data_IF_050275765395
#
_entry.id   IF_050275765395
#
_cell.length_a   1.000
_cell.length_b   1.000
_cell.length_c   1.000
_cell.angle_alpha   90.00
_cell.angle_beta   90.00
_cell.angle_gamma   90.00
#
_symmetry.space_group_name_H-M   'P 1'
#
loop_
_entity.id
_entity.type
_entity.pdbx_description
1 polymer ?
#
# COMPACT_ATOMS: atom_id res chain seq x y z
N UNK A 1 -8.16 -3.44 23.65
CA UNK A 1 -7.96 -3.40 24.78
C UNK A 1 -7.16 -4.66 24.96
N UNK A 2 -6.80 -5.67 24.51
CA UNK A 2 -5.83 -7.01 25.06
C UNK A 2 -4.36 -6.32 25.98
N UNK A 3 -4.28 -5.62 24.49
CA UNK A 3 -3.03 -5.31 24.68
C UNK A 3 -2.89 -3.82 25.05
N UNK A 4 -3.52 -2.80 25.10
CA UNK A 4 -3.58 -1.46 26.03
C UNK A 4 -2.72 -1.32 27.47
N UNK A 5 -3.34 -2.05 28.43
CA UNK A 5 -3.27 -2.15 29.54
C UNK A 5 -1.39 -2.99 29.79
N UNK A 6 -1.33 -3.84 29.05
CA UNK A 6 0.77 -3.71 29.09
C UNK A 6 1.16 -3.01 29.16
N UNK A 7 0.56 -1.66 27.91
CA UNK A 7 1.32 -0.54 27.98
C UNK A 7 1.52 0.56 29.03
N UNK A 8 0.54 0.42 30.37
CA UNK A 8 0.87 1.39 31.44
C UNK A 8 1.93 1.20 31.81
N UNK A 9 2.07 1.93 32.03
CA UNK A 9 3.59 2.41 33.30
C UNK A 9 4.98 1.86 32.42
N UNK A 10 5.02 1.35 31.49
CA UNK A 10 6.33 1.41 30.86
C UNK A 10 6.74 1.99 30.05
N UNK A 11 8.04 1.99 29.70
CA UNK A 11 8.86 2.65 28.77
C UNK A 11 8.58 2.76 26.95
N UNK A 12 7.86 3.95 27.12
CA UNK A 12 7.46 4.02 25.40
C UNK A 12 8.63 4.29 24.16
N UNK A 13 10.25 4.03 24.85
CA UNK A 13 10.97 3.81 23.79
C UNK A 13 11.04 2.83 23.61
N UNK A 14 10.81 1.11 24.09
CA UNK A 14 11.06 0.10 23.61
C UNK A 14 10.42 -0.50 22.86
N UNK A 15 10.09 -0.36 21.88
CA UNK A 15 9.21 -0.37 20.84
C UNK A 15 9.42 -1.62 20.39
N UNK A 16 10.86 -2.19 20.14
CA UNK A 16 11.14 -3.56 20.16
C UNK A 16 9.98 -4.85 21.41
N UNK A 17 10.53 -4.52 22.19
CA UNK A 17 9.52 -5.28 23.47
C UNK A 17 8.73 -5.10 23.30
N UNK A 18 7.33 -3.89 22.73
CA UNK A 18 6.20 -3.51 22.54
C UNK A 18 5.81 -4.71 21.35
N UNK A 19 6.72 -4.45 20.60
CA UNK A 19 6.37 -5.61 18.85
C UNK A 19 6.14 -6.75 19.39
N UNK A 20 7.15 -7.25 20.06
CA UNK A 20 7.23 -8.78 20.19
C UNK A 20 6.22 -9.03 20.96
N UNK A 21 6.46 -8.21 22.29
CA UNK A 21 4.88 -8.72 23.28
C UNK A 21 3.10 -8.88 22.95
N UNK A 22 3.24 -7.91 21.71
CA UNK A 22 2.01 -7.87 20.86
C UNK A 22 1.80 -8.74 20.27
N UNK A 23 3.04 -9.50 19.19
CA UNK A 23 2.75 -10.42 18.33
C UNK A 23 2.32 -11.51 19.77
N UNK A 24 2.86 -11.72 20.47
CA UNK A 24 3.10 -13.25 21.25
C UNK A 24 1.17 -12.77 21.72
N UNK A 25 0.62 -11.86 22.54
CA UNK A 25 -0.74 -11.59 23.07
C UNK A 25 -1.90 -11.41 22.18
N UNK A 26 -1.36 -11.04 20.47
CA UNK A 26 -2.67 -10.94 19.51
C UNK A 26 -2.22 -12.17 18.51
N UNK A 27 -1.60 -12.97 18.95
CA UNK A 27 -1.42 -14.27 17.88
C UNK A 27 -2.56 -14.91 17.68
N UNK A 28 -3.43 -15.01 18.18
CA UNK A 28 -4.95 -15.64 18.19
C UNK A 28 -5.86 -14.21 17.30
N UNK A 29 -5.57 -13.29 17.34
CA UNK A 29 -6.41 -12.38 16.28
C UNK A 29 -5.72 -12.12 15.02
N UNK A 30 -5.17 -12.73 14.56
CA UNK A 30 -3.95 -12.44 13.68
C UNK A 30 -2.82 -10.99 13.76
N UNK A 31 -2.47 -10.87 15.05
CA UNK A 31 -1.67 -10.10 15.21
C UNK A 31 -2.37 -8.69 14.72
N UNK A 32 -3.30 -8.13 14.43
CA UNK A 32 -3.91 -7.26 14.10
C UNK A 32 -3.93 -6.32 15.23
N UNK A 33 -3.79 -4.93 14.92
CA UNK A 33 -3.77 -3.87 15.94
C UNK A 33 -2.32 -3.67 16.35
N UNK A 34 -0.75 -4.01 16.24
CA UNK A 34 0.22 -3.75 16.16
C UNK A 34 0.12 -2.59 15.79
N UNK A 35 -0.14 -2.26 14.28
CA UNK A 35 0.29 -1.50 13.35
C UNK A 35 0.37 0.24 14.04
N UNK A 36 -0.93 0.12 14.35
CA UNK A 36 -1.32 2.23 14.76
C UNK A 36 -0.81 1.84 15.84
N UNK A 37 -0.47 1.54 17.28
CA UNK A 37 0.17 1.55 18.49
C UNK A 37 1.58 1.82 17.83
N UNK A 38 2.76 0.77 17.20
CA UNK A 38 3.67 1.42 16.87
C UNK A 38 3.95 2.48 16.32
N UNK A 39 3.09 2.71 15.22
CA UNK A 39 3.35 3.83 14.59
C UNK A 39 3.47 5.06 15.57
N UNK A 40 2.47 5.17 16.43
CA UNK A 40 2.38 5.97 17.57
C UNK A 40 3.54 6.17 18.67
N UNK A 41 4.22 4.95 18.28
CA UNK A 41 5.36 4.87 19.60
C UNK A 41 6.60 5.38 18.62
N UNK A 42 6.44 5.38 17.45
CA UNK A 42 7.51 5.76 16.64
C UNK A 42 7.71 7.69 16.15
N UNK A 43 6.21 7.93 16.10
CA UNK A 43 5.63 8.97 16.14
C UNK A 43 6.44 10.16 17.75
N UNK A 44 6.11 9.30 18.36
CA UNK A 44 6.45 9.99 20.29
C UNK A 44 7.82 10.02 19.75
N UNK A 45 8.13 8.85 19.79
CA UNK A 45 9.84 8.61 19.46
C UNK A 45 10.49 10.13 18.76
N UNK A 46 10.38 10.39 17.27
CA UNK A 46 10.37 11.77 16.41
C UNK A 46 10.20 12.68 17.25
N UNK A 47 9.30 12.99 17.60
CA UNK A 47 8.87 14.20 18.72
C UNK A 47 9.90 14.67 19.72
N UNK A 48 10.00 12.99 20.59
CA UNK A 48 10.76 13.18 21.88
C UNK A 48 12.46 13.81 21.27
N UNK A 49 13.05 13.14 20.15
CA UNK A 49 14.04 13.59 19.46
C UNK A 49 14.37 14.38 18.43
N UNK A 50 13.60 15.42 18.33
CA UNK A 50 13.28 16.73 17.52
C UNK A 50 13.42 15.96 15.85
N UNK A 51 13.23 14.73 15.31
CA UNK A 51 13.41 14.20 14.50
C UNK A 51 12.56 14.24 13.93
N UNK A 52 12.28 13.68 12.04
CA UNK A 52 11.57 13.01 11.68
C UNK A 52 11.95 11.37 11.13
N UNK A 53 10.75 10.63 11.29
CA UNK A 53 10.89 9.41 11.52
C UNK A 53 11.65 8.82 10.56
N UNK A 54 11.66 8.59 8.90
CA UNK A 54 12.74 8.55 8.20
C UNK A 54 14.19 8.48 8.40
N UNK A 55 14.92 9.81 9.19
CA UNK A 55 15.74 9.72 9.16
C UNK A 55 16.40 9.14 10.87
N UNK A 56 15.53 8.81 11.83
CA UNK A 56 15.57 7.92 12.35
C UNK A 56 15.89 6.59 11.81
N UNK A 57 15.14 6.23 10.85
CA UNK A 57 15.30 5.09 10.29
C UNK A 57 16.91 5.07 9.26
N UNK A 58 17.57 5.78 8.92
CA UNK A 58 18.65 5.89 8.61
C UNK A 58 18.48 6.69 7.00
N UNK A 59 17.15 7.29 6.73
CA UNK A 59 17.20 8.06 5.21
C UNK A 59 18.01 7.68 4.36
N UNK A 60 17.21 7.55 2.91
CA UNK A 60 17.57 7.38 1.53
C UNK A 60 17.20 8.47 0.61
N UNK A 61 16.32 8.80 0.91
CA UNK A 61 15.71 9.37 0.18
C UNK A 61 14.49 10.63 0.59
N UNK A 62 14.25 12.13 0.08
CA UNK A 62 12.92 12.93 0.77
C UNK A 62 12.14 13.17 -0.17
N UNK A 63 12.03 12.44 -1.23
CA UNK A 63 10.82 12.59 -2.34
C UNK A 63 10.65 11.01 -2.99
N UNK A 64 9.53 10.98 -2.82
CA UNK A 64 8.71 9.68 -3.14
C UNK A 64 8.09 9.31 -4.96
N UNK A 65 8.43 8.58 -5.93
CA UNK A 65 7.97 8.28 -6.83
C UNK A 65 6.60 8.12 -6.54
N UNK A 66 5.52 8.65 -6.95
CA UNK A 66 3.95 8.28 -6.82
C UNK A 66 3.44 7.63 -8.04
N UNK A 67 2.46 6.59 -7.71
CA UNK A 67 1.47 6.17 -8.99
C UNK A 67 0.17 6.50 -8.34
N UNK A 68 -0.97 6.80 -9.25
CA UNK A 68 -2.04 7.03 -9.17
C UNK A 68 -2.72 5.50 -9.09
N UNK A 69 -3.36 4.96 -8.22
CA UNK A 69 -3.97 3.98 -7.84
C UNK A 69 -5.61 4.18 -7.69
N UNK A 70 -6.37 3.93 -8.33
CA UNK A 70 -7.82 3.89 -8.99
C UNK A 70 -8.66 3.71 -7.44
N UNK A 71 -9.53 4.59 -7.32
CA UNK A 71 -10.62 3.54 -6.59
C UNK A 71 -11.14 2.74 -8.02
N UNK A 72 -12.24 1.69 -7.38
CA UNK A 72 -12.96 0.77 -7.91
C UNK A 72 -13.67 1.16 -8.80
N UNK A 73 -14.19 0.34 -9.92
CA UNK A 73 -15.27 0.77 -11.31
C UNK A 73 -16.27 1.38 -9.67
N UNK A 74 -17.27 1.88 -10.67
CA UNK A 74 -18.40 2.83 -10.41
C UNK A 74 -19.10 2.58 -11.84
N UNK A 75 -20.36 3.69 -11.27
CA UNK A 75 -21.78 3.81 -12.55
C UNK A 75 -21.60 5.30 -12.47
N UNK A 76 -21.42 5.97 -11.98
CA UNK A 76 -20.87 7.32 -11.95
C UNK A 76 -20.71 7.86 -12.91
N UNK A 77 -21.34 9.14 -14.01
CA UNK A 77 -21.25 9.54 -15.36
C UNK A 77 -19.95 10.56 -15.12
N UNK A 78 -18.73 10.23 -15.58
CA UNK A 78 -17.61 10.53 -15.90
C UNK A 78 -16.51 9.99 -14.89
N UNK A 79 -17.12 9.09 -13.55
CA UNK A 79 -16.20 8.37 -13.26
C UNK A 79 -15.60 7.12 -13.97
N UNK A 80 -15.24 5.86 -13.40
CA UNK A 80 -14.67 4.93 -13.52
C UNK A 80 -15.51 3.86 -14.54
N UNK A 81 -16.24 4.09 -14.98
CA UNK A 81 -17.01 3.07 -15.72
C UNK A 81 -17.18 2.41 -16.79
N UNK A 82 -15.84 2.53 -17.69
CA UNK A 82 -15.97 1.78 -19.00
C UNK A 82 -14.19 1.38 -18.81
N UNK A 83 -13.90 0.94 -19.78
CA UNK A 83 -12.63 0.43 -20.35
C UNK A 83 -12.20 1.86 -20.80
N UNK A 84 -12.59 2.85 -21.61
CA UNK A 84 -12.16 4.02 -22.02
C UNK A 84 -12.22 5.08 -21.12
N UNK A 85 -12.89 5.09 -19.94
CA UNK A 85 -12.92 5.73 -18.76
C UNK A 85 -11.54 5.76 -18.14
N UNK A 86 -11.47 4.48 -17.81
CA UNK A 86 -10.21 4.35 -17.31
C UNK A 86 -8.44 4.85 -17.92
N UNK A 87 -8.80 4.46 -19.50
CA UNK A 87 -7.76 4.91 -19.91
C UNK A 87 -7.71 6.50 -20.16
N UNK A 88 -9.09 7.39 -20.24
CA UNK A 88 -8.97 8.44 -19.98
C UNK A 88 -8.54 9.32 -18.87
N UNK A 89 -8.69 8.82 -17.58
CA UNK A 89 -8.26 8.69 -16.35
C UNK A 89 -6.86 8.43 -16.30
N UNK A 90 -6.16 7.57 -16.81
CA UNK A 90 -4.80 7.54 -16.74
C UNK A 90 -3.76 8.26 -17.71
N UNK A 91 -4.71 8.54 -18.96
CA UNK A 91 -4.16 10.13 -19.44
C UNK A 91 -4.06 11.53 -18.86
N UNK A 92 -5.14 11.99 -17.89
CA UNK A 92 -5.82 12.67 -16.77
C UNK A 92 -4.30 12.30 -16.03
N UNK A 93 -3.83 11.56 -15.59
CA UNK A 93 -3.15 11.17 -14.04
C UNK A 93 -1.13 11.54 -15.25
N UNK A 94 -1.24 11.15 -16.09
CA UNK A 94 0.12 11.20 -17.08
C UNK A 94 0.38 12.62 -16.99
N UNK A 95 -0.97 13.65 -17.46
CA UNK A 95 -1.15 15.27 -17.54
C UNK A 95 -0.35 15.71 -16.31
N UNK A 96 -1.02 15.22 -15.36
CA UNK A 96 -0.74 15.78 -13.63
C UNK A 96 0.97 15.53 -13.78
N UNK A 97 1.48 14.67 -14.17
CA UNK A 97 2.80 14.21 -14.01
C UNK A 97 3.18 12.53 -12.97
N UNK A 98 2.12 11.80 -12.78
CA UNK A 98 2.07 10.60 -12.43
C UNK A 98 3.23 9.83 -13.67
N UNK A 99 3.91 8.73 -12.77
CA UNK A 99 5.14 8.07 -13.75
C UNK A 99 4.43 6.30 -13.16
N UNK A 100 3.34 5.93 -12.28
CA UNK A 100 2.45 4.70 -12.68
C UNK A 100 1.37 5.49 -12.63
N UNK A 101 0.24 3.72 -12.93
CA UNK A 101 -1.21 4.22 -13.07
C UNK A 101 -1.65 2.87 -12.75
N UNK A 102 -2.33 2.50 -11.39
CA UNK A 102 -3.24 0.94 -11.00
C UNK A 102 -4.20 1.07 -11.42
N UNK A 103 -4.54 0.13 -12.26
CA UNK A 103 -6.56 -0.18 -12.22
C UNK A 103 -6.81 -1.28 -10.89
N UNK A 104 -7.52 -0.86 -10.06
CA UNK A 104 -8.40 -1.46 -9.43
C UNK A 104 -9.75 -2.14 -9.88
N UNK A 105 -9.93 -2.91 -10.21
CA UNK A 105 -11.16 -4.06 -11.14
C UNK A 105 -12.46 -3.88 -10.94
N UNK A 106 -13.08 -4.69 -11.21
CA UNK A 106 -14.40 -4.19 -11.16
C UNK A 106 -14.73 -5.57 -10.60
N UNK A 107 -15.73 -4.88 -9.36
CA UNK A 107 -16.23 -6.09 -8.36
C UNK A 107 -17.14 -6.98 -8.73
N UNK A 108 -17.62 -7.23 -10.21
CA UNK A 108 -18.17 -8.12 -9.91
C UNK A 108 -17.31 -9.05 -11.27
N UNK A 109 -16.07 -9.18 -11.55
CA UNK A 109 -15.39 -10.33 -11.72
C UNK A 109 -15.68 -10.56 -13.05
N UNK A 110 -15.89 -9.47 -13.94
CA UNK A 110 -15.91 -9.50 -15.78
C UNK A 110 -15.29 -9.28 -16.39
N UNK A 111 -14.20 -10.67 -16.63
CA UNK A 111 -12.78 -10.96 -17.08
C UNK A 111 -13.05 -10.43 -18.63
N UNK A 112 -13.91 -10.69 -19.26
CA UNK A 112 -13.33 -10.09 -20.84
C UNK A 112 -13.73 -8.31 -20.49
N UNK A 113 -14.08 -7.89 -19.48
CA UNK A 113 -14.52 -5.99 -19.32
C UNK A 113 -12.59 -6.13 -18.76
N UNK A 114 -11.93 -6.79 -17.77
CA UNK A 114 -11.17 -6.68 -17.61
C UNK A 114 -10.05 -6.92 -18.62
N UNK A 115 -9.91 -7.52 -19.34
CA UNK A 115 -9.00 -7.41 -20.28
C UNK A 115 -9.07 -6.79 -21.58
N UNK A 116 -10.40 -6.03 -21.70
CA UNK A 116 -10.59 -4.77 -22.15
C UNK A 116 -10.12 -3.55 -21.76
N UNK A 117 -9.86 -3.72 -20.30
CA UNK A 117 -9.74 -2.45 -19.72
C UNK A 117 -8.40 -2.68 -19.65
N UNK A 118 -7.63 -3.73 -19.51
CA UNK A 118 -5.75 -3.81 -19.56
C UNK A 118 -5.65 -3.19 -21.04
N UNK A 119 -5.96 -3.46 -21.88
CA UNK A 119 -5.35 -3.15 -23.39
C UNK A 119 -6.30 -1.63 -23.27
N UNK A 120 -7.67 -1.04 -23.14
CA UNK A 120 -7.12 0.26 -23.44
C UNK A 120 -6.44 1.25 -22.58
N UNK A 121 -6.26 1.07 -21.28
CA UNK A 121 -5.41 1.72 -20.54
C UNK A 121 -3.45 1.16 -21.40
N UNK A 122 -3.19 0.30 -21.73
CA UNK A 122 -2.26 -0.13 -22.44
C UNK A 122 -1.51 0.57 -23.47
N UNK A 123 -2.73 0.58 -24.23
CA UNK A 123 -2.51 1.29 -26.13
C UNK A 123 -2.52 2.82 -25.52
N UNK A 124 -3.27 3.24 -24.20
CA UNK A 124 -3.13 4.50 -24.25
C UNK A 124 -2.14 5.79 -23.76
N UNK A 125 -1.27 4.56 -22.72
CA UNK A 125 -0.61 5.22 -22.04
C UNK A 125 0.99 4.33 -21.62
N UNK A 126 0.82 3.32 -21.77
CA UNK A 126 1.55 2.01 -21.32
C UNK A 126 2.92 2.46 -22.27
N UNK A 127 3.40 2.72 -23.10
CA UNK A 127 5.10 3.75 -23.43
C UNK A 127 5.41 4.54 -22.11
N UNK A 128 4.67 5.18 -21.77
CA UNK A 128 5.08 6.81 -21.08
C UNK A 128 4.93 6.48 -19.79
N UNK A 129 4.20 5.32 -19.15
CA UNK A 129 3.86 5.05 -17.55
C UNK A 129 3.74 3.62 -17.14
N UNK A 130 4.69 3.24 -15.85
CA UNK A 130 4.35 1.63 -15.34
C UNK A 130 3.00 1.43 -15.25
N UNK A 131 2.59 0.38 -15.46
CA UNK A 131 1.14 0.08 -15.64
C UNK A 131 0.94 -0.99 -14.69
N UNK A 132 0.03 -1.16 -13.43
CA UNK A 132 0.23 -1.90 -12.54
C UNK A 132 -1.77 -2.33 -12.73
N UNK A 133 -2.12 -3.81 -11.89
CA UNK A 133 -3.43 -3.74 -12.14
C UNK A 133 -3.56 -4.57 -10.52
N UNK A 134 -4.47 -4.15 -9.75
CA UNK A 134 -5.07 -4.82 -8.60
C UNK A 134 -6.65 -5.09 -8.67
N UNK A 135 -6.66 -6.56 -9.44
CA UNK A 135 -7.50 -7.46 -8.86
C UNK A 135 -8.83 -7.58 -7.37
N UNK A 136 -8.00 -6.97 -6.51
CA UNK A 136 -8.87 -6.97 -5.05
C UNK A 136 -8.93 -8.57 -4.53
N UNK A 137 -8.54 -9.63 -5.06
CA UNK A 137 -8.74 -10.66 -4.74
C UNK A 137 -10.02 -11.13 -5.74
N UNK A 138 -10.93 -10.69 -6.50
CA UNK A 138 -11.88 -11.12 -7.36
C UNK A 138 -11.91 -12.10 -8.08
N UNK A 139 -10.89 -12.90 -8.57
CA UNK A 139 -11.39 -13.59 -9.41
C UNK A 139 -11.24 -15.78 -9.14
N UNK A 140 -12.55 -15.43 -9.42
CA UNK A 140 -12.97 -17.48 -9.07
C UNK A 140 -11.67 -18.42 -9.30
N UNK A 141 -11.48 -17.98 -10.62
CA UNK A 141 -10.43 -19.26 -11.02
C UNK A 141 -9.07 -19.12 -11.32
N UNK A 142 -8.62 -19.94 -11.23
CA UNK A 142 -7.14 -20.01 -11.68
C UNK A 142 -7.44 -20.04 -13.32
N UNK A 143 -7.96 -19.92 -14.12
CA UNK A 143 -8.03 -19.65 -15.56
C UNK A 143 -8.55 -18.48 -15.83
N UNK A 144 -9.38 -17.70 -15.16
CA UNK A 144 -9.72 -16.35 -15.09
C UNK A 144 -8.59 -15.54 -14.86
N UNK A 145 -7.63 -15.72 -13.86
CA UNK A 145 -6.53 -15.37 -13.47
C UNK A 145 -5.35 -15.36 -14.15
N UNK A 146 -5.36 -16.13 -14.84
CA UNK A 146 -4.54 -16.34 -16.15
C UNK A 146 -4.51 -15.54 -17.50
N UNK A 147 -6.24 -15.62 -17.17
CA UNK A 147 -6.45 -14.75 -19.03
C UNK A 147 -6.15 -13.15 -18.73
N UNK A 148 -6.43 -12.20 -17.55
CA UNK A 148 -5.86 -11.13 -17.29
C UNK A 148 -4.60 -11.41 -17.31
N UNK A 149 -3.80 -12.23 -16.47
CA UNK A 149 -2.22 -11.86 -16.35
C UNK A 149 -1.63 -12.18 -17.78
N UNK A 150 -2.33 -12.59 -18.94
CA UNK A 150 -1.88 -12.45 -20.20
C UNK A 150 -2.02 -11.61 -20.89
N UNK A 151 -2.99 -10.63 -20.57
CA UNK A 151 -3.48 -9.17 -21.32
C UNK A 151 -2.24 -8.25 -20.88
N UNK A 152 -1.88 -8.43 -19.66
CA UNK A 152 -0.94 -7.98 -18.85
C UNK A 152 0.54 -7.96 -19.50
N UNK A 153 0.16 -8.99 -20.01
CA UNK A 153 1.85 -9.22 -20.98
C UNK A 153 1.81 -8.99 -21.79
N UNK A 154 0.92 -8.31 -22.87
CA UNK A 154 0.47 -8.26 -23.70
C UNK A 154 0.81 -6.51 -23.78
N UNK A 155 0.42 -5.91 -23.31
CA UNK A 155 0.81 -4.32 -22.70
C UNK A 155 2.11 -4.15 -21.65
N UNK A 156 2.75 -5.52 -21.39
CA UNK A 156 3.56 -5.18 -20.81
C UNK A 156 3.63 -4.15 -19.21
N UNK A 157 2.74 -4.71 -18.26
CA UNK A 157 2.45 -4.81 -16.99
C UNK A 157 3.59 -4.26 -15.70
N UNK A 158 3.83 -3.42 -15.28
CA UNK A 158 5.00 -3.32 -14.26
C UNK A 158 4.75 -4.38 -13.04
N UNK A 159 3.64 -4.99 -12.92
CA UNK A 159 3.26 -5.70 -11.80
C UNK A 159 1.82 -6.20 -11.89
N UNK A 160 1.40 -7.11 -11.68
CA UNK A 160 -0.08 -7.92 -11.33
C UNK A 160 -0.52 -8.15 -9.85
N UNK A 161 -1.38 -7.40 -8.99
CA UNK A 161 -1.34 -7.62 -7.82
C UNK A 161 -2.66 -8.63 -7.04
N UNK A 162 -2.34 -9.47 -6.31
CA UNK A 162 -3.64 -10.06 -5.45
C UNK A 162 -4.73 -10.50 -6.14
N UNK A 163 -4.71 -11.13 -7.68
CA UNK A 163 -5.88 -11.82 -8.51
C UNK A 163 -6.44 -12.68 -7.58
N UNK A 164 -6.29 -13.50 -7.49
CA UNK A 164 -6.88 -14.65 -6.81
C UNK A 164 -8.05 -14.28 -5.20
N UNK A 165 -9.13 -15.26 -5.19
CA UNK A 165 -9.99 -14.82 -4.16
C UNK A 165 -9.74 -15.62 -3.19
N UNK A 166 -8.52 -16.15 -2.96
CA UNK A 166 -7.92 -16.80 -1.44
C UNK A 166 -7.07 -15.29 -0.97
N UNK A 167 -7.11 -14.55 -1.33
CA UNK A 167 -6.73 -12.96 -0.83
C UNK A 167 -4.91 -13.23 -0.67
N UNK A 168 -4.51 -13.95 -2.06
CA UNK A 168 -3.05 -13.99 -2.05
C UNK A 168 -2.49 -14.75 -1.32
N UNK A 169 -2.86 -15.85 -0.31
CA UNK A 169 -2.55 -16.83 0.53
C UNK A 169 -1.97 -18.24 -0.06
N UNK A 170 -2.21 -18.55 -1.77
CA UNK A 170 -2.21 -19.70 -1.93
C UNK A 170 -1.16 -19.77 -2.66
N UNK A 171 0.31 -19.90 -1.94
CA UNK A 171 1.63 -19.77 -2.41
C UNK A 171 1.42 -20.68 -3.80
N UNK A 172 1.30 -21.66 -3.82
CA UNK A 172 1.41 -22.74 -4.67
C UNK A 172 0.63 -22.27 -6.03
N UNK A 173 -0.25 -21.88 -5.94
CA UNK A 173 -1.40 -21.31 -7.22
C UNK A 173 -0.31 -20.20 -7.60
N UNK A 174 -0.12 -19.05 -6.50
CA UNK A 174 0.66 -17.88 -7.70
C UNK A 174 2.27 -18.21 -7.82
N UNK A 175 2.76 -19.40 -7.46
CA UNK A 175 3.77 -19.88 -8.12
C UNK A 175 3.70 -20.38 -9.58
N UNK A 176 2.38 -21.40 -9.28
CA UNK A 176 2.09 -21.87 -10.69
C UNK A 176 2.02 -20.79 -11.89
N UNK A 177 0.76 -19.63 -11.61
CA UNK A 177 0.85 -18.37 -12.02
C UNK A 177 1.85 -17.68 -12.62
N UNK A 178 3.00 -17.41 -11.77
CA UNK A 178 4.23 -17.01 -11.62
C UNK A 178 5.22 -17.63 -13.29
N UNK A 179 4.42 -18.88 -13.68
CA UNK A 179 5.47 -19.57 -14.68
C UNK A 179 4.75 -19.49 -15.68
N UNK A 180 3.21 -18.84 -15.31
CA UNK A 180 2.20 -19.15 -17.04
C UNK A 180 2.51 -18.08 -17.32
N UNK A 181 2.93 -16.75 -16.66
CA UNK A 181 2.51 -15.08 -17.18
C UNK A 181 4.12 -14.26 -17.48
N UNK A 182 4.93 -13.83 -17.74
CA UNK A 182 5.54 -12.56 -18.19
C UNK A 182 5.54 -11.51 -17.09
N UNK A 183 4.37 -11.14 -16.69
CA UNK A 183 4.02 -10.10 -16.23
C UNK A 183 4.51 -10.43 -14.43
N UNK A 184 5.44 -9.50 -13.61
CA UNK A 184 5.95 -9.85 -12.22
C UNK A 184 4.57 -9.45 -10.98
N UNK A 185 4.67 -10.70 -10.58
CA UNK A 185 3.42 -10.86 -9.21
C UNK A 185 3.94 -9.72 -7.94
N UNK A 186 3.06 -9.03 -7.96
CA UNK A 186 3.45 -8.35 -6.05
C UNK A 186 2.09 -8.78 -5.55
N UNK A 187 2.38 -9.11 -4.12
CA UNK A 187 1.52 -9.84 -2.97
C UNK A 187 2.29 -10.04 -1.70
N UNK A 188 1.37 -9.82 -0.58
CA UNK A 188 1.83 -9.70 0.55
C UNK A 188 0.77 -8.89 1.38
N UNK A 189 -0.01 -7.93 0.99
CA UNK A 189 -1.01 -7.09 2.31
C UNK A 189 -1.66 -7.88 2.75
N UNK A 190 -1.95 -9.45 2.51
CA UNK A 190 -3.06 -10.23 3.13
C UNK A 190 -2.33 -11.06 3.83
N UNK A 191 -0.77 -11.10 3.79
CA UNK A 191 0.05 -11.62 4.51
C UNK A 191 0.94 -10.80 5.93
N UNK A 192 1.15 -11.34 7.03
CA UNK A 192 1.35 -10.43 8.13
C UNK A 192 2.31 -10.52 8.53
N UNK A 193 3.56 -9.59 8.83
CA UNK A 193 4.95 -9.96 9.55
C UNK A 193 5.58 -10.89 8.45
N UNK A 194 6.66 -10.31 9.18
CA UNK A 194 8.15 -10.74 8.61
C UNK A 194 8.31 -12.30 8.03
N UNK A 195 7.77 -13.55 9.06
CA UNK A 195 7.60 -14.74 9.19
C UNK A 195 7.30 -15.13 7.60
N UNK A 196 5.82 -14.60 7.66
CA UNK A 196 4.97 -15.37 6.43
C UNK A 196 5.50 -14.62 5.53
N UNK A 197 6.37 -13.38 5.04
CA UNK A 197 6.50 -12.64 3.79
C UNK A 197 7.80 -13.74 3.52
N UNK A 198 8.60 -14.09 4.36
CA UNK A 198 10.16 -15.38 4.09
C UNK A 198 9.67 -16.54 3.48
N UNK A 199 8.19 -16.57 4.47
CA UNK A 199 8.07 -18.17 3.74
C UNK A 199 7.48 -17.55 2.41
N UNK A 200 6.54 -16.71 1.96
CA UNK A 200 6.29 -16.39 0.69
C UNK A 200 7.27 -16.59 -0.22
N UNK A 201 8.46 -15.75 -0.09
CA UNK A 201 9.57 -15.65 -0.93
C UNK A 201 10.51 -16.79 -1.14
N UNK A 202 10.39 -17.93 -0.05
CA UNK A 202 10.94 -19.23 -0.12
C UNK A 202 10.49 -20.28 -1.03
N UNK A 203 8.73 -19.86 -0.64
CA UNK A 203 8.14 -20.95 -1.88
C UNK A 203 7.83 -20.10 -3.47
N UNK A 204 8.79 -19.19 -3.74
CA UNK A 204 8.89 -18.14 -4.93
C UNK A 204 7.43 -18.09 -5.66
N UNK A 205 6.78 -17.22 -4.57
CA UNK A 205 5.58 -17.23 -4.95
C UNK A 205 4.75 -15.92 -5.37
N UNK A 206 5.99 -14.98 -5.20
CA UNK A 206 5.94 -13.65 -5.76
C UNK A 206 7.13 -13.12 -6.64
N UNK A 207 7.00 -11.85 -7.02
CA UNK A 207 8.48 -10.94 -7.17
C UNK A 207 8.40 -9.75 -7.34
N UNK A 208 7.55 -9.18 -6.11
CA UNK A 208 7.89 -8.10 -5.67
C UNK A 208 6.86 -8.30 -4.34
N UNK A 209 7.09 -7.93 -3.37
CA UNK A 209 6.82 -7.66 -1.50
C UNK A 209 5.50 -6.86 -1.42
N UNK A 210 4.92 -7.02 -0.88
CA UNK A 210 3.68 -6.10 -0.39
C UNK A 210 3.86 -6.02 0.97
N UNK A 211 3.55 -4.64 1.66
CA UNK A 211 3.77 -5.07 2.78
C UNK A 211 3.25 -3.21 3.51
N UNK A 212 2.46 -3.51 4.75
CA UNK A 212 1.66 -2.50 5.39
C UNK A 212 1.80 -2.16 6.58
N UNK A 213 2.37 -0.84 6.84
CA UNK A 213 2.73 -0.49 8.57
C UNK A 213 1.65 -0.86 9.79
N UNK A 214 0.27 -0.69 9.06
CA UNK A 214 -1.27 -0.78 10.03
C UNK A 214 -1.06 -2.45 9.59
N UNK A 215 -1.04 -3.43 9.30
CA UNK A 215 -1.12 -4.55 9.27
C UNK A 215 0.45 -5.31 9.48
N UNK A 216 1.55 -4.88 9.20
CA UNK A 216 2.69 -5.76 9.36
C UNK A 216 3.68 -5.51 10.69
N UNK A 217 2.88 -5.11 11.95
CA UNK A 217 3.34 -4.53 13.24
C UNK A 217 3.32 -3.25 13.18
N UNK A 218 3.44 -2.26 12.84
CA UNK A 218 3.90 -1.08 12.29
C UNK A 218 5.27 -0.73 11.84
N UNK A 219 5.79 0.19 12.15
CA UNK A 219 7.28 0.83 11.33
C UNK A 219 8.02 -0.18 12.28
N UNK A 220 7.90 -0.25 13.08
CA UNK A 220 8.81 -2.04 13.50
C UNK A 220 8.92 -2.81 12.88
N UNK A 221 7.56 -3.07 12.41
CA UNK A 221 7.71 -4.79 11.51
C UNK A 221 7.78 -4.52 10.01
N UNK A 222 7.11 -3.44 9.99
CA UNK A 222 7.35 -2.94 7.94
C UNK A 222 8.78 -3.41 7.79
N UNK A 223 9.83 -2.65 8.38
CA UNK A 223 11.35 -2.42 7.98
C UNK A 223 11.35 -3.66 8.54
N UNK A 224 11.41 -4.89 9.01
CA UNK A 224 11.75 -5.76 9.44
C UNK A 224 11.34 -6.73 8.10
N UNK A 225 10.49 -6.54 7.39
CA UNK A 225 9.96 -6.79 5.76
C UNK A 225 11.02 -6.48 5.17
N UNK A 226 10.97 -5.36 4.88
CA UNK A 226 11.58 -4.40 3.97
C UNK A 226 13.27 -4.84 4.35
N UNK A 227 13.70 -5.33 4.85
CA UNK A 227 15.18 -5.72 5.53
C UNK A 227 15.89 -6.87 4.74
N UNK A 228 14.36 -7.74 5.04
CA UNK A 228 14.43 -9.25 4.47
C UNK A 228 14.15 -9.61 3.09
N UNK A 229 13.52 -8.71 2.51
CA UNK A 229 13.38 -8.04 1.02
C UNK A 229 14.73 -7.94 0.54
N UNK A 230 14.90 -7.00 1.19
CA UNK A 230 16.71 -6.83 0.53
C UNK A 230 17.52 -7.52 0.75
N UNK A 231 17.57 -8.52 1.66
CA UNK A 231 18.52 -9.57 1.91
C UNK A 231 18.01 -10.45 0.87
N UNK A 232 16.65 -11.26 0.52
CA UNK A 232 16.26 -11.79 -0.76
C UNK A 232 17.12 -11.24 -2.13
N UNK A 233 16.86 -9.77 -2.37
CA UNK A 233 17.36 -9.25 -3.80
C UNK A 233 16.07 -8.80 -4.02
N UNK A 234 14.95 -8.62 -3.60
CA UNK A 234 13.59 -8.46 -3.62
C UNK A 234 13.37 -6.75 -3.75
N UNK A 235 12.22 -5.95 -4.28
CA UNK A 235 11.85 -4.96 -3.83
C UNK A 235 10.46 -5.27 -3.02
N UNK A 236 10.47 -4.31 -2.38
CA UNK A 236 8.99 -3.52 -1.16
C UNK A 236 8.29 -2.84 -1.61
N UNK A 237 6.75 -2.54 -1.85
CA UNK A 237 5.91 -1.92 -2.16
C UNK A 237 5.07 -1.76 -0.99
N UNK A 238 4.71 -0.74 -0.58
CA UNK A 238 3.21 -0.39 0.64
C UNK A 238 2.31 0.06 0.05
N UNK A 239 1.32 -1.14 1.03
CA UNK A 239 -0.31 -0.79 0.77
C UNK A 239 -0.47 0.56 1.18
N UNK A 240 -1.68 1.23 0.28
CA UNK A 240 -1.95 2.02 0.44
C UNK A 240 -1.50 3.88 0.92
N UNK A 241 -1.83 5.00 0.74
CA UNK A 241 -0.54 6.35 1.29
C UNK A 241 -1.38 6.30 2.78
N UNK A 242 -0.50 7.36 3.16
CA UNK A 242 0.01 7.57 4.27
C UNK A 242 1.44 7.76 5.33
N UNK A 243 1.18 8.68 5.96
CA UNK A 243 2.77 9.23 6.68
C UNK A 243 3.99 8.35 6.94
N UNK A 244 2.96 7.27 7.58
CA UNK A 244 3.73 5.99 8.08
C UNK A 244 4.50 5.49 6.83
N UNK A 245 3.61 5.07 6.10
CA UNK A 245 4.29 4.84 4.23
C UNK A 245 5.63 5.07 4.24
N UNK A 246 5.09 7.07 3.78
CA UNK A 246 6.11 7.71 3.43
C UNK A 246 7.57 7.67 3.52
N UNK A 247 7.45 7.47 5.17
CA UNK A 247 8.62 7.62 6.26
C UNK A 247 9.30 6.29 5.91
N UNK A 248 8.34 5.30 6.10
CA UNK A 248 9.12 4.07 5.80
C UNK A 248 10.14 3.32 4.16
N UNK A 249 9.20 3.78 3.47
CA UNK A 249 9.64 4.06 2.06
C UNK A 249 10.38 5.54 1.72
N UNK A 250 11.17 6.13 2.62
CA UNK A 250 11.96 6.73 2.20
C UNK A 250 13.13 6.73 2.98
N UNK A 251 13.05 5.54 3.52
CA UNK A 251 14.21 4.77 4.64
C UNK A 251 14.42 3.87 3.93
N UNK A 252 13.90 3.25 2.83
CA UNK A 252 14.01 1.78 2.32
C UNK A 252 15.10 2.09 0.67
N UNK A 253 15.96 1.21 0.22
CA UNK A 253 16.42 1.49 -0.95
C UNK A 253 15.40 0.47 -2.01
N UNK A 254 15.05 -0.58 -1.64
CA UNK A 254 14.22 -1.89 -2.84
C UNK A 254 13.09 -1.43 -2.77
N UNK A 255 12.24 -0.24 -2.77
CA UNK A 255 11.50 0.51 -3.02
C UNK A 255 11.12 1.55 -4.58
N UNK A 256 10.01 1.29 -5.26
CA UNK A 256 10.01 2.09 -6.70
C UNK A 256 9.00 2.92 -6.31
N UNK A 257 7.76 2.96 -6.00
CA UNK A 257 6.57 3.60 -5.82
C UNK A 257 5.70 4.12 -5.02
N UNK A 258 5.30 5.04 -4.42
CA UNK A 258 4.89 5.37 -3.60
C UNK A 258 3.06 5.47 -4.10
N UNK A 259 1.97 4.81 -3.32
CA UNK A 259 0.89 4.42 -3.30
C UNK A 259 0.35 5.70 -3.33
N UNK A 260 -0.41 6.42 -4.29
CA UNK A 260 -1.38 7.44 -4.15
C UNK A 260 -2.67 6.63 -4.17
N UNK A 261 -3.49 6.59 -3.19
CA UNK A 261 -4.65 5.93 -3.18
C UNK A 261 -5.92 6.32 -2.08
N UNK A 262 -7.19 6.32 -2.62
CA UNK A 262 -7.56 5.81 -3.19
C UNK A 262 -7.84 7.16 -4.47
N UNK A 263 -7.47 7.40 -5.56
CA UNK A 263 -7.56 8.52 -6.53
C UNK A 263 -9.04 7.74 -7.30
N UNK A 264 -9.57 9.29 -7.99
CA UNK A 264 -10.84 8.90 -8.86
C UNK A 264 -10.82 9.94 -9.87
N UNK A 265 -11.44 10.41 -10.64
CA UNK A 265 -11.44 11.38 -11.63
C UNK A 265 -12.50 12.86 -11.26
N UNK A 266 -13.58 12.03 -10.27
CA UNK A 266 -14.88 12.86 -9.92
C UNK A 266 -14.71 13.21 -8.23
N UNK A 267 -14.05 12.41 -7.76
CA UNK A 267 -14.44 12.30 -5.66
C UNK A 267 -13.58 11.94 -5.22
N UNK A 268 -13.31 12.88 -4.19
CA UNK A 268 -11.83 13.12 -3.36
C UNK A 268 -12.12 12.73 -2.26
N UNK A 269 -11.50 11.98 -1.41
CA UNK A 269 -10.84 11.96 -0.04
C UNK A 269 -11.94 10.38 0.06
N UNK A 270 -11.91 9.86 -0.87
CA UNK A 270 -12.75 8.55 -0.59
C UNK A 270 -12.31 7.64 0.32
N UNK A 271 -11.37 7.34 0.66
CA UNK A 271 -10.83 6.50 1.13
C UNK A 271 -10.60 6.82 2.83
N UNK A 272 -9.48 8.31 2.43
CA UNK A 272 -9.46 9.03 3.31
C UNK A 272 -9.70 10.42 3.73
N UNK A 273 -10.18 10.21 5.15
CA UNK A 273 -10.93 11.22 5.64
C UNK A 273 -10.23 12.72 5.84
N UNK A 274 -9.98 13.73 5.44
CA UNK A 274 -9.70 14.76 5.75
C UNK A 274 -9.30 14.82 7.14
N UNK A 275 -8.29 13.94 7.78
CA UNK A 275 -7.47 14.50 9.29
C UNK A 275 -6.52 15.02 9.52
N UNK A 276 -6.25 15.58 8.84
CA UNK A 276 -5.19 16.50 8.86
C UNK A 276 -5.59 17.95 8.72
N UNK A 277 -4.60 18.82 9.84
CA UNK A 277 -4.56 20.08 9.97
C UNK A 277 -3.39 21.06 9.13
N UNK A 278 -2.49 19.99 8.76
CA UNK A 278 -1.06 20.86 8.01
C UNK A 278 -1.49 20.64 6.83
N UNK A 279 -0.53 20.84 5.53
CA UNK A 279 -0.42 20.79 4.20
C UNK A 279 -0.41 18.96 3.62
N UNK A 280 0.24 18.29 4.86
CA UNK A 280 -0.43 17.12 3.90
C UNK A 280 -1.26 16.86 3.30
N UNK A 281 -1.26 16.08 2.42
CA UNK A 281 -2.31 15.65 1.43
C UNK A 281 -1.77 14.39 0.54
N UNK A 282 -2.93 13.09 0.69
CA UNK A 282 -2.74 12.20 -0.27
C UNK A 282 -3.95 12.24 -1.32
N UNK A 283 -4.03 13.25 -2.16
CA UNK A 283 -5.46 13.66 -3.00
C UNK A 283 -4.64 13.61 -4.24
N UNK A 284 -4.75 13.13 -5.39
CA UNK A 284 -5.21 13.09 -7.04
C UNK A 284 -3.44 14.13 -7.31
N UNK A 285 -3.70 15.18 -6.27
CA UNK A 285 -3.29 16.60 -7.19
C UNK A 285 -1.85 17.28 -6.41
N UNK A 286 -1.95 15.95 -5.39
CA UNK A 286 -0.79 16.40 -4.46
C UNK A 286 0.61 15.39 -4.66
N UNK A 287 1.17 15.62 -6.18
CA UNK A 287 2.61 15.13 -6.58
C UNK A 287 2.95 16.19 -7.41
N UNK A 288 4.45 16.37 -7.25
CA UNK A 288 5.51 17.74 -7.86
C UNK A 288 5.00 17.08 -9.48
N UNK A 289 5.82 18.29 -10.16
CA UNK A 289 5.86 17.90 -11.57
C UNK A 289 6.67 17.25 -12.21
N UNK A 290 7.27 16.21 -11.19
CA UNK A 290 8.10 14.81 -11.56
C UNK A 290 7.17 13.72 -11.24
N UNK A 291 6.45 14.29 -10.73
CA UNK A 291 5.00 12.55 -10.06
C UNK A 291 5.53 12.61 -8.76
N UNK A 292 6.22 12.85 -8.04
CA UNK A 292 7.18 12.82 -6.60
C UNK A 292 5.98 13.15 -5.65
N UNK A 293 5.42 13.01 -4.28
CA UNK A 293 5.23 12.99 -3.16
C UNK A 293 6.39 13.42 -2.27
N UNK A 294 6.62 14.48 -1.29
CA UNK A 294 7.32 14.61 -0.72
C UNK A 294 7.21 13.98 0.48
N UNK A 295 8.51 13.95 1.27
CA UNK A 295 8.58 12.81 2.68
C UNK A 295 7.96 14.29 4.15
N UNK A 296 7.17 14.10 4.94
CA UNK A 296 7.33 15.10 5.80
C UNK A 296 8.37 15.39 6.53
N UNK A 297 8.90 16.27 6.69
CA UNK A 297 10.18 16.81 7.41
C UNK A 297 9.79 17.28 8.65
N UNK A 298 8.47 17.27 9.51
CA UNK A 298 8.82 17.84 10.88
C UNK A 298 9.20 16.33 11.59
N UNK A 299 9.43 16.68 13.03
CA UNK A 299 9.26 15.36 13.93
C UNK A 299 8.29 14.51 14.20
N UNK A 300 8.69 13.15 14.42
CA UNK A 300 8.14 12.32 13.84
C UNK A 300 7.55 11.78 12.98
N UNK A 301 5.94 11.58 12.94
CA UNK A 301 5.15 11.79 11.46
C UNK A 301 5.41 12.71 10.95
N UNK A 302 5.65 13.74 11.25
CA UNK A 302 6.31 15.31 10.56
C UNK A 302 4.77 15.95 9.81
N UNK A 303 3.09 15.64 10.70
CA UNK A 303 1.92 16.00 10.53
C UNK A 303 1.65 16.13 11.88
N UNK A 304 0.01 17.33 11.56
CA UNK A 304 -0.57 17.32 12.48
C UNK A 304 -2.01 17.05 12.24
N UNK A 305 -2.47 16.85 13.19
CA UNK A 305 -4.04 16.51 13.21
C UNK A 305 -5.61 17.41 13.48
N UNK A 306 -6.51 17.25 12.89
CA UNK A 306 -7.47 17.89 13.17
C UNK A 306 -8.49 17.00 14.34
N UNK A 307 -8.14 17.16 15.79
CA UNK A 307 -8.38 16.90 16.78
C UNK A 307 -10.12 17.30 17.05
N UNK A 308 -10.54 17.48 16.61
CA UNK A 308 -11.49 18.41 16.27
C UNK A 308 -12.41 18.06 15.38
N UNK A 309 -12.01 18.15 14.29
CA UNK A 309 -12.93 17.00 13.39
C UNK A 309 -12.52 15.88 13.64
N UNK A 310 -11.76 14.67 13.81
CA UNK A 310 -11.56 13.69 14.41
C UNK A 310 -12.58 12.95 15.26
N UNK A 311 -12.96 14.21 16.18
CA UNK A 311 -13.70 14.07 17.25
C UNK A 311 -15.74 13.12 16.77
N UNK A 312 -15.46 14.19 15.48
CA UNK A 312 -16.95 14.48 14.98
C UNK A 312 -17.09 13.36 14.10
N UNK A 313 -15.87 12.12 13.96
CA UNK A 313 -16.23 10.97 13.31
C UNK A 313 -16.07 9.73 14.60
N UNK A 314 -15.31 9.88 15.55
CA UNK A 314 -15.90 9.12 17.07
C UNK A 314 -16.54 8.23 17.08
N UNK A 315 -16.77 6.79 17.11
CA UNK A 315 -17.50 5.93 17.59
C UNK A 315 -18.00 5.33 18.33
N UNK A 316 -16.94 5.45 19.33
CA UNK A 316 -16.51 4.61 20.51
C UNK A 316 -15.39 5.14 21.07
N UNK A 317 -15.12 5.16 22.55
CA UNK A 317 -13.81 5.23 23.30
C UNK A 317 -13.98 4.53 24.07
N UNK A 318 -12.18 3.75 24.47
CA UNK A 318 -12.20 3.05 25.63
C UNK A 318 -11.15 3.71 26.43
N UNK A 319 -11.48 3.92 27.60
CA UNK A 319 -10.29 4.38 28.21
C UNK A 319 -9.21 3.20 29.41
N UNK A 320 -8.39 2.62 29.48
CA UNK A 320 -7.71 1.65 30.18
C UNK A 320 -6.63 2.45 30.93
N UNK A 321 -7.02 2.37 32.26
CA UNK A 321 -5.95 2.82 33.63
C UNK A 321 -5.65 1.47 34.13
#
# INVERSE_FOLDING_TARGET
>A
QSFGGFLIGKDATHRELFYNQAKTLLRKQDRMGIGPIDIALWDLAGKMQNTPIYRMLGGHREKLPAYASTYHADKTKGGLNSPEAYADFAEQCLQIGYKGFKIHSWADANIQREIDTVHAVGSRVGEKMALMIDPCCVYDTFADTLAVGRACDEENFFWYEDPMRDGGVSLYAHKQLKKMIKTPLLQGEHIHLVEAHTDMAIAEATDFWRADPEYDGGITGTMKVAHAAEGFGMDLELHIAGPAQRHCMAAMRNSNFYEMGLVHPKLSNIANPPVYSCGYSDQLESVDENGCVDVPQGPGLGVEYDWEGIKTFQSDQVVIK
#
